data_IF_156135206494
#
_entry.id   IF_156135206494
#
_cell.length_a   1.000
_cell.length_b   1.000
_cell.length_c   1.000
_cell.angle_alpha   90.00
_cell.angle_beta   90.00
_cell.angle_gamma   90.00
#
_symmetry.space_group_name_H-M   'P 1'
#
loop_
_entity.id
_entity.type
_entity.pdbx_description
1 polymer ?
#
# COMPACT_ATOMS: atom_id res chain seq x y z
N UNK A 1 -13.28 9.31 -7.88
CA UNK A 1 -12.22 8.02 -7.90
C UNK A 1 -12.18 7.12 -8.38
N UNK A 2 -11.67 6.36 -9.68
CA UNK A 2 -11.77 4.65 -9.95
C UNK A 2 -11.26 4.07 -8.43
N UNK A 3 -11.93 3.27 -8.47
CA UNK A 3 -11.26 1.78 -7.94
C UNK A 3 -10.68 0.66 -8.51
N UNK A 4 -9.48 0.77 -8.04
CA UNK A 4 -8.58 -0.47 -8.70
C UNK A 4 -8.94 -1.51 -8.24
N UNK A 5 -8.99 -2.65 -9.61
CA UNK A 5 -9.20 -3.71 -8.99
C UNK A 5 -7.79 -4.72 -9.22
N UNK A 6 -7.24 -4.61 -7.82
CA UNK A 6 -6.26 -5.42 -7.53
C UNK A 6 -5.67 -6.44 -7.98
N UNK A 7 -6.39 -7.87 -8.07
CA UNK A 7 -6.67 -8.79 -8.19
C UNK A 7 -6.04 -8.90 -9.85
N UNK A 8 -7.07 -8.25 -10.27
CA UNK A 8 -7.16 -7.96 -12.08
C UNK A 8 -5.74 -7.46 -12.48
N UNK A 9 -5.32 -6.23 -11.67
CA UNK A 9 -3.85 -5.83 -11.92
C UNK A 9 -2.72 -6.98 -11.66
N UNK A 10 -2.95 -7.75 -10.33
CA UNK A 10 -2.27 -9.28 -10.01
C UNK A 10 -1.57 -10.07 -11.15
N UNK A 11 -2.96 -10.09 -11.54
CA UNK A 11 -3.22 -11.37 -12.81
C UNK A 11 -2.91 -10.88 -14.02
N UNK A 12 -2.79 -9.58 -14.25
CA UNK A 12 -1.84 -9.14 -15.22
C UNK A 12 -0.68 -9.00 -15.57
N UNK A 13 0.02 -9.11 -13.79
CA UNK A 13 1.12 -8.60 -14.19
C UNK A 13 1.91 -9.91 -14.35
N UNK A 14 1.17 -11.15 -13.27
CA UNK A 14 2.02 -12.83 -13.19
C UNK A 14 2.23 -13.14 -14.66
N UNK A 15 0.93 -12.73 -15.79
CA UNK A 15 1.24 -13.45 -17.51
C UNK A 15 2.13 -12.38 -18.31
N UNK A 16 2.47 -11.41 -17.54
CA UNK A 16 3.28 -11.04 -18.61
C UNK A 16 4.61 -11.01 -18.47
N UNK A 17 5.50 -10.30 -19.06
CA UNK A 17 7.24 -10.99 -18.96
C UNK A 17 8.03 -10.65 -17.47
N UNK A 18 8.07 -11.57 -17.08
CA UNK A 18 8.98 -11.35 -15.75
C UNK A 18 9.88 -10.71 -15.78
N UNK A 19 10.22 -10.34 -14.01
CA UNK A 19 11.25 -9.64 -13.94
C UNK A 19 11.72 -8.19 -14.50
N UNK A 20 12.67 -7.54 -14.06
CA UNK A 20 12.80 -6.03 -14.73
C UNK A 20 12.85 -6.04 -16.14
N UNK A 21 12.67 -4.62 -16.51
CA UNK A 21 12.31 -4.30 -17.86
C UNK A 21 13.50 -3.00 -17.57
N UNK A 22 13.88 -3.52 -18.61
CA UNK A 22 15.18 -2.23 -18.99
C UNK A 22 14.69 -1.77 -20.48
N UNK A 23 15.68 -0.27 -20.61
CA UNK A 23 15.34 0.64 -21.66
C UNK A 23 16.44 1.05 -22.96
N UNK A 24 16.42 0.47 -23.82
CA UNK A 24 17.64 1.07 -24.90
C UNK A 24 16.91 2.50 -25.95
N UNK A 25 17.64 3.26 -25.70
CA UNK A 25 17.39 4.20 -27.24
C UNK A 25 18.29 3.62 -28.49
N UNK A 26 17.69 4.02 -29.56
CA UNK A 26 18.13 3.13 -30.99
C UNK A 26 19.35 4.49 -31.23
N UNK A 27 20.55 3.91 -30.98
CA UNK A 27 21.43 4.64 -31.51
C UNK A 27 21.80 4.16 -33.29
N UNK A 28 22.00 2.74 -33.34
CA UNK A 28 22.14 1.61 -34.53
C UNK A 28 21.21 0.68 -34.97
N UNK A 29 20.51 0.42 -34.33
CA UNK A 29 20.00 -0.82 -34.57
C UNK A 29 17.89 -0.55 -35.25
N UNK A 30 17.94 0.49 -34.71
CA UNK A 30 15.84 0.71 -35.21
C UNK A 30 16.04 2.78 -35.54
N UNK A 31 15.30 3.10 -35.90
CA UNK A 31 15.62 4.88 -36.38
C UNK A 31 15.52 5.26 -34.84
N UNK A 32 16.28 6.69 -35.49
CA UNK A 32 17.38 7.48 -34.04
C UNK A 32 16.11 8.04 -33.15
N UNK A 33 15.19 7.68 -33.31
CA UNK A 33 14.27 8.22 -32.29
C UNK A 33 13.21 7.42 -31.03
N UNK A 34 13.30 5.97 -31.15
CA UNK A 34 12.27 4.81 -31.06
C UNK A 34 13.25 4.60 -29.94
N UNK A 35 12.03 4.55 -28.82
CA UNK A 35 12.98 3.70 -26.80
C UNK A 35 12.31 1.96 -27.12
N UNK A 36 12.94 1.23 -27.15
CA UNK A 36 12.85 -0.23 -26.78
C UNK A 36 13.08 -0.40 -25.60
N UNK A 37 11.76 -1.08 -25.17
CA UNK A 37 11.81 -2.13 -23.90
C UNK A 37 12.30 -3.13 -24.19
N UNK A 38 13.05 -3.86 -22.97
CA UNK A 38 13.59 -5.12 -23.45
C UNK A 38 13.51 -5.91 -22.13
N UNK A 39 14.21 -7.28 -21.88
CA UNK A 39 14.89 -7.65 -20.71
C UNK A 39 16.01 -8.82 -21.63
N UNK A 40 17.37 -8.45 -20.11
CA UNK A 40 18.38 -9.31 -20.92
C UNK A 40 18.32 -10.70 -20.11
N UNK A 41 17.22 -11.57 -20.94
CA UNK A 41 17.67 -12.74 -20.27
C UNK A 41 17.71 -13.90 -21.47
N UNK A 42 18.88 -14.79 -21.42
CA UNK A 42 18.96 -15.72 -22.68
C UNK A 42 19.02 -14.98 -23.81
N UNK A 43 19.98 -13.84 -24.00
CA UNK A 43 20.17 -12.99 -25.11
C UNK A 43 19.19 -11.62 -25.23
N UNK A 44 18.80 -11.20 -26.04
CA UNK A 44 17.77 -9.63 -25.80
C UNK A 44 16.39 -10.45 -26.50
N UNK A 45 15.48 -10.20 -25.53
CA UNK A 45 14.11 -9.99 -25.23
C UNK A 45 13.10 -8.96 -25.69
N UNK A 46 12.77 -8.85 -26.57
CA UNK A 46 12.50 -7.00 -27.31
C UNK A 46 10.83 -7.38 -26.01
N UNK A 47 10.63 -6.27 -25.98
CA UNK A 47 8.75 -6.11 -25.20
C UNK A 47 7.90 -5.35 -25.91
N UNK A 48 8.57 -4.14 -26.30
CA UNK A 48 7.64 -2.80 -26.79
C UNK A 48 8.90 -2.23 -27.63
N UNK A 49 8.55 -1.80 -28.66
CA UNK A 49 9.21 -0.46 -29.16
C UNK A 49 7.28 0.95 -29.06
N UNK A 50 8.54 1.77 -28.65
CA UNK A 50 7.36 3.34 -28.25
C UNK A 50 8.14 4.17 -29.46
N UNK A 51 7.16 4.56 -30.52
CA UNK A 51 7.57 5.86 -31.77
C UNK A 51 7.96 6.70 -31.36
N UNK A 52 9.27 7.18 -31.62
CA UNK A 52 9.68 8.74 -31.41
C UNK A 52 8.96 9.62 -32.54
N UNK A 53 9.04 11.10 -32.18
CA UNK A 53 9.41 11.91 -32.88
C UNK A 53 9.95 11.73 -34.20
N UNK A 54 9.84 10.97 -35.22
CA UNK A 54 10.92 11.10 -36.06
C UNK A 54 10.42 12.44 -37.08
N UNK A 55 12.13 13.02 -37.85
CA UNK A 55 11.87 14.31 -38.55
C UNK A 55 10.39 13.89 -39.41
N UNK A 56 10.28 12.87 -40.25
CA UNK A 56 9.16 12.44 -41.10
C UNK A 56 7.73 12.69 -40.67
N UNK A 57 7.63 12.27 -39.28
CA UNK A 57 6.34 12.10 -38.77
C UNK A 57 5.32 13.76 -38.08
N UNK A 58 6.21 14.55 -38.83
CA UNK A 58 5.44 16.02 -38.33
C UNK A 58 5.38 16.19 -37.07
N UNK A 59 5.64 15.24 -35.95
CA UNK A 59 5.80 15.35 -34.83
C UNK A 59 6.68 16.79 -34.24
N UNK A 60 6.65 17.43 -33.06
CA UNK A 60 7.44 18.24 -32.32
C UNK A 60 9.21 17.70 -31.51
N UNK A 61 9.81 18.35 -30.78
CA UNK A 61 10.66 18.20 -29.90
C UNK A 61 9.77 17.26 -28.71
N UNK A 62 8.61 18.45 -28.28
CA UNK A 62 8.09 18.39 -26.96
C UNK A 62 7.35 16.67 -26.87
N UNK A 63 6.44 16.03 -28.10
CA UNK A 63 6.45 14.69 -27.95
C UNK A 63 7.19 13.76 -28.46
N UNK A 64 8.49 13.89 -28.91
CA UNK A 64 9.51 12.99 -28.61
C UNK A 64 9.74 13.10 -27.34
N UNK A 65 10.25 13.87 -25.88
CA UNK A 65 10.69 14.20 -24.77
C UNK A 65 9.09 13.11 -24.09
N UNK A 66 8.20 13.30 -24.41
CA UNK A 66 6.91 12.28 -23.99
C UNK A 66 6.47 10.89 -23.70
N UNK A 67 7.48 10.61 -25.72
CA UNK A 67 7.38 9.23 -25.66
C UNK A 67 8.78 8.78 -25.01
N UNK A 68 9.72 9.26 -25.02
CA UNK A 68 10.88 8.54 -24.00
C UNK A 68 10.24 8.38 -22.27
N UNK A 69 9.56 9.77 -21.98
CA UNK A 69 8.71 9.55 -20.70
C UNK A 69 8.34 8.55 -20.35
N UNK A 70 7.47 8.61 -21.06
CA UNK A 70 6.47 7.15 -21.47
C UNK A 70 7.29 5.98 -21.26
N UNK A 71 7.89 5.60 -22.08
CA UNK A 71 8.97 4.56 -21.87
C UNK A 71 9.91 3.92 -20.45
N UNK A 72 10.46 5.33 -20.16
CA UNK A 72 10.96 5.34 -18.52
C UNK A 72 9.52 4.45 -17.96
N UNK A 73 8.85 5.34 -17.62
CA UNK A 73 7.39 5.01 -16.98
C UNK A 73 7.36 3.42 -16.89
N UNK A 74 6.99 3.01 -18.45
CA UNK A 74 6.79 1.31 -18.55
C UNK A 74 7.74 0.46 -18.07
N UNK A 75 8.99 0.83 -18.62
CA UNK A 75 9.89 -0.05 -18.00
C UNK A 75 10.23 -0.01 -16.77
N UNK A 76 9.88 1.10 -15.60
CA UNK A 76 9.82 1.41 -14.33
C UNK A 76 8.46 0.70 -13.43
N UNK A 77 7.36 0.90 -14.20
CA UNK A 77 6.36 -0.02 -13.92
C UNK A 77 5.95 -1.53 -14.41
N UNK A 78 7.43 -2.16 -14.65
CA UNK A 78 7.14 -3.42 -15.25
C UNK A 78 6.33 -4.06 -14.14
N UNK A 79 6.30 -5.41 -14.80
CA UNK A 79 5.04 -6.36 -14.04
C UNK A 79 5.69 -7.10 -12.56
N UNK A 80 7.63 -6.81 -12.27
CA UNK A 80 8.29 -7.61 -11.18
C UNK A 80 8.16 -6.02 -10.26
N UNK A 81 7.98 -4.83 -10.45
CA UNK A 81 7.23 -3.52 -9.77
C UNK A 81 6.13 -3.70 -9.20
N UNK A 82 5.08 -4.12 -10.30
CA UNK A 82 3.83 -4.25 -9.64
C UNK A 82 3.91 -5.08 -8.95
N UNK A 83 3.89 -6.11 -8.88
CA UNK A 83 3.74 -7.10 -8.14
C UNK A 83 4.41 -6.94 -6.70
N UNK A 84 5.46 -6.23 -6.53
CA UNK A 84 5.84 -5.82 -5.28
C UNK A 84 5.25 -4.80 -4.54
N UNK A 85 4.76 -3.65 -5.31
CA UNK A 85 3.51 -2.55 -4.96
C UNK A 85 2.33 -3.40 -4.39
N UNK A 86 1.98 -4.25 -5.08
CA UNK A 86 0.82 -4.72 -4.73
C UNK A 86 0.58 -5.54 -3.43
N UNK A 87 1.97 -6.70 -2.89
CA UNK A 87 2.83 -7.13 -1.83
C UNK A 87 2.80 -6.84 -0.51
N UNK A 88 3.59 -5.23 -0.97
CA UNK A 88 3.67 -4.42 0.06
C UNK A 88 2.54 -3.76 0.39
N UNK A 89 1.34 -3.03 -0.15
CA UNK A 89 0.18 -2.65 0.16
C UNK A 89 -0.40 -3.50 0.80
N UNK A 90 -0.74 -5.12 0.16
CA UNK A 90 -1.21 -6.23 1.31
C UNK A 90 -0.64 -6.31 2.32
N UNK A 91 0.60 -6.00 2.84
CA UNK A 91 1.60 -6.16 3.75
C UNK A 91 0.84 -4.57 4.79
N UNK A 92 0.51 -3.93 3.97
CA UNK A 92 0.13 -2.41 5.00
C UNK A 92 -1.27 -2.79 5.30
N UNK A 93 -2.02 -3.40 4.50
CA UNK A 93 -3.38 -3.45 4.58
C UNK A 93 -3.72 -4.70 5.67
N UNK A 94 -3.16 -5.46 5.84
CA UNK A 94 -2.47 -6.94 6.87
C UNK A 94 -2.26 -6.02 8.75
N UNK A 95 -1.18 -5.10 8.31
CA UNK A 95 -0.90 -4.82 9.28
C UNK A 95 -1.83 -3.10 10.17
N UNK A 96 -2.80 -2.86 9.12
CA UNK A 96 -4.04 -2.10 9.82
C UNK A 96 -4.49 -2.54 10.14
N UNK A 97 -5.69 -3.90 9.87
CA UNK A 97 -6.60 -4.56 10.40
C UNK A 97 -6.14 -5.42 12.10
N UNK A 98 -4.71 -5.53 12.26
CA UNK A 98 -4.02 -6.10 12.54
C UNK A 98 -4.24 -4.59 14.21
N UNK A 99 -4.17 -3.62 13.84
CA UNK A 99 -4.01 -3.11 14.55
C UNK A 99 -5.31 -2.27 15.13
N UNK A 100 -6.20 -2.47 13.89
CA UNK A 100 -7.73 -2.17 14.26
C UNK A 100 -7.99 -3.34 15.31
N UNK A 101 -7.82 -4.16 14.95
CA UNK A 101 -8.37 -5.83 15.78
C UNK A 101 -7.82 -5.90 17.03
N UNK A 102 -6.69 -4.94 17.73
CA UNK A 102 -6.45 -4.53 18.74
C UNK A 102 -7.58 -3.98 19.74
N UNK A 103 -6.73 -4.96 20.70
CA UNK A 103 -8.06 -4.10 21.95
C UNK A 103 -7.24 -3.68 23.29
N UNK A 104 -7.39 -2.68 23.80
CA UNK A 104 -7.18 -2.40 25.30
C UNK A 104 -7.91 -3.06 26.17
N UNK A 105 -7.77 -3.61 27.26
CA UNK A 105 -8.29 -4.13 28.24
C UNK A 105 -8.18 -3.64 29.82
N UNK A 106 -8.90 -3.02 30.15
CA UNK A 106 -8.43 -1.94 31.37
C UNK A 106 -9.34 -2.99 32.37
N UNK A 107 -8.54 -2.75 33.58
CA UNK A 107 -8.66 -3.75 34.90
C UNK A 107 -10.37 -3.74 35.62
N UNK A 108 -10.72 -4.79 36.31
CA UNK A 108 -12.23 -4.61 36.59
C UNK A 108 -11.65 -3.68 38.33
N UNK A 109 -12.87 -3.04 38.27
CA UNK A 109 -12.89 -2.63 39.37
C UNK A 109 -13.39 -3.09 40.78
N UNK A 110 -12.87 -3.92 41.50
CA UNK A 110 -13.35 -4.71 42.61
C UNK A 110 -14.45 -3.97 43.25
N UNK A 111 -15.28 -4.48 43.48
CA UNK A 111 -16.60 -3.91 44.88
C UNK A 111 -16.18 -4.61 45.87
N UNK A 112 -16.79 -4.15 47.02
CA UNK A 112 -16.54 -4.27 48.12
C UNK A 112 -17.56 -5.09 48.85
N UNK A 113 -17.56 -5.34 49.79
CA UNK A 113 -18.89 -6.51 50.58
C UNK A 113 -19.86 -5.66 50.97
N UNK A 114 -21.03 -6.01 50.51
CA UNK A 114 -22.63 -4.97 50.91
C UNK A 114 -22.39 -4.40 52.25
N UNK A 115 -21.89 -4.98 53.68
CA UNK A 115 -21.31 -4.93 54.63
C UNK A 115 -20.27 -4.28 54.59
N UNK A 116 -19.41 -3.69 54.20
CA UNK A 116 -18.39 -3.05 54.44
C UNK A 116 -18.13 -1.44 54.56
N UNK A 117 -17.11 -0.72 55.07
CA UNK A 117 -17.04 0.30 55.62
C UNK A 117 -17.45 1.40 54.48
N UNK A 118 -18.35 2.56 54.39
CA UNK A 118 -18.68 3.84 53.44
C UNK A 118 -17.85 4.05 53.07
N UNK A 119 -16.50 4.19 53.86
CA UNK A 119 -14.96 4.69 53.09
C UNK A 119 -14.35 3.72 51.81
N UNK A 120 -14.71 2.11 52.49
CA UNK A 120 -13.95 1.27 51.06
C UNK A 120 -15.08 1.90 49.74
N UNK A 121 -16.16 1.29 50.25
CA UNK A 121 -17.14 2.07 49.02
C UNK A 121 -17.03 2.77 48.50
N UNK A 122 -16.65 3.93 48.83
CA UNK A 122 -16.25 5.39 48.70
C UNK A 122 -15.34 5.15 47.16
N UNK A 123 -14.48 4.67 47.98
CA UNK A 123 -12.72 3.97 47.25
C UNK A 123 -12.95 3.54 46.32
N UNK A 124 -14.07 2.61 46.07
CA UNK A 124 -14.00 1.38 45.19
C UNK A 124 -14.86 2.32 43.75
N UNK A 125 -16.31 3.24 44.54
CA UNK A 125 -16.63 4.11 43.54
C UNK A 125 -15.85 4.91 42.72
N UNK A 126 -14.74 5.22 43.27
CA UNK A 126 -13.91 6.47 42.84
C UNK A 126 -13.35 5.74 41.79
N UNK A 127 -12.80 4.27 41.80
CA UNK A 127 -11.78 3.99 41.44
C UNK A 127 -12.58 3.36 39.86
N UNK A 128 -13.88 2.71 40.15
CA UNK A 128 -14.46 2.39 38.91
C UNK A 128 -15.03 4.01 38.23
N UNK A 129 -15.21 4.80 38.27
CA UNK A 129 -15.40 6.48 37.34
C UNK A 129 -13.75 6.24 36.91
N UNK A 130 -12.73 6.20 37.60
CA UNK A 130 -11.59 6.41 36.61
C UNK A 130 -11.34 5.61 35.54
N UNK A 131 -11.68 4.24 35.87
CA UNK A 131 -11.39 3.39 34.57
C UNK A 131 -12.21 3.42 33.62
N UNK A 132 -13.73 4.08 34.05
CA UNK A 132 -14.68 4.29 32.64
C UNK A 132 -14.36 5.54 31.93
N UNK A 133 -14.00 6.60 33.07
CA UNK A 133 -13.24 7.29 32.19
C UNK A 133 -12.43 7.51 31.29
N UNK A 134 -10.79 6.45 31.47
CA UNK A 134 -10.21 6.18 30.91
C UNK A 134 -10.71 5.33 29.80
N UNK A 135 -11.73 4.45 29.63
CA UNK A 135 -12.31 3.94 28.79
C UNK A 135 -13.05 4.47 27.48
N UNK A 136 -13.36 6.02 28.05
CA UNK A 136 -14.23 6.77 27.37
C UNK A 136 -13.53 7.95 26.26
N UNK A 137 -11.88 8.16 26.98
CA UNK A 137 -11.20 8.72 26.24
C UNK A 137 -10.42 8.03 25.25
N UNK A 138 -10.39 6.24 25.55
CA UNK A 138 -9.93 5.69 24.85
C UNK A 138 -10.66 5.60 23.34
N UNK A 139 -12.35 4.93 23.77
CA UNK A 139 -12.82 5.23 22.80
C UNK A 139 -12.95 6.20 21.86
N UNK A 140 -12.70 7.52 22.28
CA UNK A 140 -13.29 8.82 21.80
C UNK A 140 -11.87 9.13 20.71
N UNK A 141 -10.66 8.09 20.89
CA UNK A 141 -10.21 8.47 19.49
C UNK A 141 -9.96 7.30 18.97
N UNK A 142 -10.98 6.58 18.64
CA UNK A 142 -11.35 5.28 17.92
C UNK A 142 -10.76 3.85 18.29
N UNK A 143 -10.08 3.53 19.34
CA UNK A 143 -9.47 2.58 19.94
C UNK A 143 -10.29 1.60 20.61
N UNK A 144 -10.32 0.32 20.26
CA UNK A 144 -11.15 -0.51 20.91
C UNK A 144 -10.67 -0.56 21.88
N UNK A 145 -11.43 -0.93 23.17
CA UNK A 145 -11.35 -0.81 24.55
C UNK A 145 -12.64 -1.73 25.04
N UNK A 146 -12.46 -3.22 25.92
CA UNK A 146 -12.84 -3.55 27.12
C UNK A 146 -12.48 -3.12 28.82
N UNK A 147 -13.76 -3.56 29.40
CA UNK A 147 -12.96 -3.97 30.75
C UNK A 147 -13.47 -5.40 31.32
N UNK A 148 -12.00 -5.97 31.93
CA UNK A 148 -11.87 -6.95 32.36
C UNK A 148 -13.21 -7.95 32.89
N UNK A 149 -13.56 -8.67 32.64
CA UNK A 149 -14.84 -9.48 33.10
C UNK A 149 -16.44 -8.61 33.22
N UNK A 150 -16.79 -7.54 32.10
CA UNK A 150 -17.35 -7.30 31.15
C UNK A 150 -17.82 -8.30 30.34
#
# INVERSE_FOLDING_TARGET
MIKINYQALREKAEKATSGVWSLEYGEERFDAGDALIHREVVGYLPICRIEGAHPESGFDEDFQMEQQANAEFIAAANPATVLTLLDELEAKDKRIADMEAREVVLPRAHDVHPLGPQSAKIFCEFHRSIVNRCADEIRKVGVKVSIKGN
#
